data_IF_645200931034
#
_entry.id   IF_645200931034
#
_cell.length_a   1.000
_cell.length_b   1.000
_cell.length_c   1.000
_cell.angle_alpha   90.00
_cell.angle_beta   90.00
_cell.angle_gamma   90.00
#
_symmetry.space_group_name_H-M   'P 1'
#
loop_
_entity.id
_entity.type
_entity.pdbx_description
1 polymer ?
#
# COMPACT_ATOMS: atom_id res chain seq x y z
N UNK A 1 7.99 11.91 34.03
CA UNK A 1 7.80 11.03 34.13
C UNK A 1 8.41 9.43 33.02
N UNK A 2 9.45 10.46 32.12
CA UNK A 2 10.64 9.80 31.11
C UNK A 2 11.68 8.70 31.70
N UNK A 3 12.23 9.20 32.47
CA UNK A 3 13.40 8.48 33.19
C UNK A 3 13.46 7.53 34.13
N UNK A 4 12.63 7.69 34.93
CA UNK A 4 12.43 6.70 35.68
C UNK A 4 11.30 5.17 35.52
N UNK A 5 11.27 5.21 34.23
CA UNK A 5 11.00 4.15 33.14
C UNK A 5 11.97 3.71 32.55
N UNK A 6 12.71 4.77 31.92
CA UNK A 6 14.15 4.16 31.37
C UNK A 6 15.23 3.51 32.34
N UNK A 7 15.28 3.89 33.38
CA UNK A 7 16.67 3.26 34.43
C UNK A 7 15.81 1.97 34.75
N UNK A 8 14.51 1.57 34.81
CA UNK A 8 13.85 0.36 35.48
C UNK A 8 14.23 -0.51 34.23
N UNK A 9 14.09 -0.15 33.23
CA UNK A 9 13.99 -1.44 31.66
C UNK A 9 15.56 -1.59 31.74
N UNK A 10 16.17 -0.67 31.68
CA UNK A 10 17.91 -0.76 31.54
C UNK A 10 18.59 -1.77 32.99
N UNK A 11 18.00 -1.30 34.11
CA UNK A 11 18.05 -2.46 35.40
C UNK A 11 17.59 -3.99 34.91
N UNK A 12 16.61 -3.98 34.51
CA UNK A 12 15.91 -5.23 34.10
C UNK A 12 16.62 -5.88 33.33
N UNK A 13 17.30 -5.01 32.08
CA UNK A 13 18.33 -5.77 31.16
C UNK A 13 19.42 -6.33 32.02
N UNK A 14 19.98 -5.43 32.80
CA UNK A 14 21.22 -6.04 33.18
C UNK A 14 21.07 -7.13 34.06
N UNK A 15 20.18 -7.39 35.09
CA UNK A 15 19.74 -8.38 35.44
C UNK A 15 19.63 -9.79 35.07
N UNK A 16 18.85 -9.71 33.98
CA UNK A 16 18.80 -10.85 32.90
C UNK A 16 19.54 -11.65 32.78
N UNK A 17 20.30 -10.26 31.64
CA UNK A 17 21.46 -10.84 30.96
C UNK A 17 22.49 -11.64 32.14
N UNK A 18 22.90 -11.05 33.43
CA UNK A 18 23.55 -11.20 34.49
C UNK A 18 23.18 -12.77 34.71
N UNK A 19 22.10 -12.85 35.12
CA UNK A 19 20.78 -14.35 35.66
C UNK A 19 21.54 -15.02 34.67
N UNK A 20 21.13 -14.94 33.47
CA UNK A 20 21.54 -16.10 32.51
C UNK A 20 22.82 -16.30 32.10
N UNK A 21 23.34 -15.13 32.27
CA UNK A 21 25.01 -15.76 32.14
C UNK A 21 25.44 -16.28 33.27
N UNK A 22 25.32 -16.12 34.72
CA UNK A 22 25.62 -17.31 35.69
C UNK A 22 24.77 -18.34 35.29
N UNK A 23 23.31 -19.09 35.73
CA UNK A 23 22.86 -19.92 35.06
C UNK A 23 23.88 -20.71 33.69
N UNK A 24 24.17 -20.08 32.87
CA UNK A 24 25.08 -20.67 31.74
C UNK A 24 26.26 -21.62 32.28
N UNK A 25 26.75 -20.92 33.49
CA UNK A 25 28.02 -21.26 34.28
C UNK A 25 27.75 -22.42 35.40
N UNK A 26 26.60 -22.14 35.79
CA UNK A 26 26.65 -23.03 36.90
C UNK A 26 26.10 -24.53 36.54
N UNK A 27 25.20 -24.45 35.09
CA UNK A 27 24.26 -25.05 34.51
C UNK A 27 24.47 -25.71 33.69
N UNK A 28 25.44 -24.98 32.42
CA UNK A 28 25.77 -25.54 31.21
C UNK A 28 24.64 -25.27 30.29
N UNK A 29 24.70 -26.12 28.48
CA UNK A 29 23.48 -25.74 27.83
C UNK A 29 22.32 -27.12 28.28
N UNK A 30 21.35 -26.68 28.28
CA UNK A 30 20.38 -27.64 28.58
C UNK A 30 19.20 -26.74 27.74
N UNK A 31 18.08 -27.56 28.31
CA UNK A 31 16.53 -27.27 28.35
C UNK A 31 16.03 -26.00 28.97
N UNK A 32 16.30 -25.20 29.52
CA UNK A 32 15.65 -24.08 30.18
C UNK A 32 16.53 -22.79 28.90
N UNK A 33 17.28 -23.29 28.41
CA UNK A 33 17.83 -22.07 27.15
C UNK A 33 16.70 -22.24 26.50
N UNK A 34 15.54 -22.85 26.01
CA UNK A 34 14.26 -22.54 25.26
C UNK A 34 13.04 -21.51 26.48
N UNK A 35 13.24 -21.86 27.13
CA UNK A 35 12.71 -20.83 27.98
C UNK A 35 12.97 -19.57 28.23
N UNK A 36 14.68 -19.31 28.90
CA UNK A 36 15.34 -18.39 28.81
C UNK A 36 16.42 -18.18 27.88
N UNK A 37 16.01 -17.43 26.70
CA UNK A 37 16.59 -17.20 25.54
C UNK A 37 17.74 -15.85 25.42
N UNK A 38 18.52 -15.78 24.87
CA UNK A 38 19.55 -14.57 24.96
C UNK A 38 19.06 -13.42 24.74
N UNK A 39 18.92 -12.17 25.46
CA UNK A 39 18.14 -11.40 25.49
C UNK A 39 19.26 -9.93 24.26
N UNK A 40 19.03 -10.20 23.65
CA UNK A 40 19.72 -8.80 22.43
C UNK A 40 18.93 -7.90 22.77
N UNK A 41 19.77 -6.36 22.12
CA UNK A 41 18.83 -5.04 22.64
C UNK A 41 17.61 -5.23 21.94
N UNK A 42 17.91 -5.22 20.36
CA UNK A 42 16.90 -5.69 19.69
C UNK A 42 15.58 -5.90 20.40
N UNK A 43 15.71 -6.96 21.45
CA UNK A 43 14.41 -7.41 21.57
C UNK A 43 13.76 -6.67 22.64
N UNK A 44 13.96 -5.87 23.21
CA UNK A 44 13.49 -5.05 24.43
C UNK A 44 12.72 -3.67 23.50
N UNK A 45 11.94 -4.41 22.95
CA UNK A 45 10.80 -2.83 22.21
C UNK A 45 9.37 -2.97 22.88
N UNK A 46 8.93 -1.76 23.12
CA UNK A 46 7.64 -1.87 23.37
C UNK A 46 6.71 -2.83 22.06
N UNK A 47 4.91 -3.24 22.66
CA UNK A 47 4.65 -3.59 21.44
C UNK A 47 4.36 -2.98 19.85
N UNK A 48 4.36 -2.02 20.57
CA UNK A 48 3.76 -0.51 18.95
C UNK A 48 5.54 -0.30 18.84
N UNK A 49 6.62 -0.47 18.91
CA UNK A 49 7.62 -0.36 18.83
C UNK A 49 8.70 -0.72 17.65
N UNK A 50 9.13 -0.07 17.24
CA UNK A 50 9.84 -1.08 15.96
C UNK A 50 11.58 -0.34 16.23
N UNK A 51 12.51 -1.16 15.95
CA UNK A 51 13.77 -1.17 15.52
C UNK A 51 13.88 -0.19 13.87
N UNK A 52 14.47 0.86 14.04
CA UNK A 52 14.65 1.37 12.62
C UNK A 52 15.94 0.44 11.93
N UNK A 53 15.51 0.03 10.75
CA UNK A 53 16.56 -0.23 9.92
C UNK A 53 18.09 0.45 9.96
N UNK A 54 19.20 0.39 9.12
CA UNK A 54 20.34 0.73 9.29
C UNK A 54 20.28 1.92 8.50
N UNK A 55 19.67 1.78 7.54
CA UNK A 55 19.57 2.59 6.58
C UNK A 55 18.36 4.07 6.89
N UNK A 56 17.37 3.05 7.27
CA UNK A 56 16.91 3.95 8.07
C UNK A 56 16.98 5.43 8.99
N UNK A 57 17.52 4.49 10.11
CA UNK A 57 18.63 5.60 10.91
C UNK A 57 19.55 6.41 10.73
N UNK A 58 20.41 6.01 9.47
CA UNK A 58 20.92 6.87 8.26
C UNK A 58 20.12 8.20 7.69
N UNK A 59 18.97 7.98 7.19
CA UNK A 59 18.10 8.82 6.59
C UNK A 59 17.48 9.98 7.46
N UNK A 60 17.18 9.49 8.91
CA UNK A 60 16.67 10.15 10.02
C UNK A 60 18.03 10.95 10.17
N UNK A 61 19.14 10.59 10.59
CA UNK A 61 20.35 11.06 11.22
C UNK A 61 20.37 12.53 9.85
N UNK A 62 20.85 12.41 9.06
CA UNK A 62 20.70 13.22 7.83
C UNK A 62 19.69 14.14 7.41
N UNK A 63 18.38 13.89 8.36
CA UNK A 63 17.27 14.98 7.81
C UNK A 63 17.26 15.73 9.03
N UNK A 64 18.11 15.23 10.12
CA UNK A 64 18.05 15.72 11.64
C UNK A 64 19.42 16.89 11.44
N UNK A 65 20.50 16.26 10.75
CA UNK A 65 21.72 17.75 10.35
C UNK A 65 21.34 18.71 9.40
N UNK A 66 20.30 18.08 8.59
CA UNK A 66 19.95 19.35 7.54
C UNK A 66 18.58 20.07 8.46
N UNK A 67 18.02 19.83 9.26
CA UNK A 67 17.34 20.42 9.85
C UNK A 67 17.81 21.70 10.86
N UNK A 68 19.51 21.13 11.67
CA UNK A 68 19.93 21.68 12.77
C UNK A 68 20.78 22.87 11.57
N UNK A 69 21.48 22.43 10.28
CA UNK A 69 21.61 23.43 9.60
C UNK A 69 20.90 25.18 9.21
N UNK A 70 19.50 24.28 9.01
CA UNK A 70 18.91 25.42 7.93
C UNK A 70 18.07 26.10 9.19
N UNK A 71 18.51 25.92 10.31
CA UNK A 71 18.15 26.81 11.75
C UNK A 71 16.52 26.77 12.06
N UNK A 72 15.50 25.92 11.20
CA UNK A 72 14.58 25.64 11.77
C UNK A 72 14.57 24.15 12.80
N UNK A 73 15.44 24.48 13.84
CA UNK A 73 15.68 22.95 14.61
C UNK A 73 14.99 23.33 16.02
N UNK A 74 13.58 22.58 16.17
CA UNK A 74 13.29 22.74 17.63
C UNK A 74 14.20 21.57 18.37
N UNK A 75 14.67 21.87 18.93
CA UNK A 75 15.31 21.34 20.03
C UNK A 75 14.28 20.25 21.35
N UNK A 76 13.07 21.05 21.80
CA UNK A 76 11.90 20.17 22.11
C UNK A 76 10.93 19.86 21.31
N UNK A 77 11.27 19.50 19.89
CA UNK A 77 9.85 19.04 19.21
C UNK A 77 9.91 17.47 19.44
N UNK A 78 8.87 16.81 19.73
CA UNK A 78 8.35 15.26 20.12
C UNK A 78 9.07 14.53 18.74
N UNK A 79 9.85 14.96 18.16
CA UNK A 79 10.58 14.06 16.86
C UNK A 79 12.13 13.72 17.30
N UNK A 80 12.72 14.84 18.21
CA UNK A 80 13.47 14.37 19.36
C UNK A 80 13.77 13.27 20.10
N UNK A 81 12.54 13.30 20.77
CA UNK A 81 11.82 12.33 22.23
C UNK A 81 11.97 10.79 21.70
N UNK A 82 12.00 10.75 20.67
CA UNK A 82 11.95 9.28 19.87
C UNK A 82 13.48 8.98 19.80
N UNK A 83 13.35 7.77 21.25
CA UNK A 83 14.67 7.18 21.25
C UNK A 83 15.50 6.88 20.08
N UNK A 84 16.66 7.08 20.01
CA UNK A 84 17.62 5.63 18.77
C UNK A 84 17.83 4.34 18.70
N UNK A 85 17.05 4.35 17.27
CA UNK A 85 15.92 3.29 17.23
C UNK A 85 14.52 2.99 17.26
N UNK A 86 13.76 3.23 18.25
CA UNK A 86 12.48 3.10 18.48
C UNK A 86 11.56 3.98 17.84
N UNK A 87 10.58 4.22 16.91
CA UNK A 87 9.58 4.00 16.01
C UNK A 87 8.54 4.03 15.88
N UNK A 88 7.31 4.98 16.68
CA UNK A 88 5.93 4.65 16.43
C UNK A 88 5.94 5.60 15.23
N UNK A 89 5.58 4.86 13.91
CA UNK A 89 4.97 5.70 12.75
C UNK A 89 4.75 4.79 11.61
N UNK A 90 3.32 5.42 11.36
CA UNK A 90 2.06 5.15 10.38
C UNK A 90 2.72 4.11 9.43
N UNK A 91 3.75 3.89 8.57
CA UNK A 91 4.46 2.97 7.65
C UNK A 91 4.58 1.81 7.65
N UNK A 92 3.47 0.83 6.93
CA UNK A 92 3.87 -0.64 6.68
C UNK A 92 3.85 -1.70 8.19
N UNK A 93 3.35 -1.30 9.13
CA UNK A 93 2.71 -2.32 10.01
C UNK A 93 2.54 -3.81 9.49
N UNK A 94 2.53 -4.04 8.74
CA UNK A 94 1.91 -5.34 7.83
C UNK A 94 3.40 -6.77 8.20
N UNK A 95 3.99 -6.46 8.33
CA UNK A 95 4.83 -7.21 8.51
C UNK A 95 5.98 -7.78 9.94
N UNK A 96 5.54 -7.07 10.84
CA UNK A 96 6.05 -7.21 12.61
C UNK A 96 5.63 -7.74 13.30
N UNK A 97 6.87 -8.61 13.42
CA UNK A 97 6.86 -9.82 14.38
C UNK A 97 7.46 -9.47 15.60
N UNK A 98 6.24 -9.62 16.77
CA UNK A 98 6.49 -9.34 18.05
C UNK A 98 8.16 -9.90 18.27
N UNK A 99 8.29 -8.87 19.49
CA UNK A 99 10.08 -9.93 19.72
C UNK A 99 9.12 -10.98 21.08
N UNK A 100 10.03 -12.15 21.03
CA UNK A 100 10.11 -13.30 21.76
C UNK A 100 9.74 -13.35 23.10
N UNK A 101 9.60 -11.94 24.01
CA UNK A 101 9.76 -11.60 25.32
C UNK A 101 7.94 -11.22 25.55
N UNK A 102 7.00 -11.25 24.51
CA UNK A 102 5.85 -11.08 24.62
C UNK A 102 5.01 -12.52 24.78
N UNK A 103 5.62 -13.17 23.93
CA UNK A 103 4.33 -14.40 23.75
C UNK A 103 4.41 -14.95 25.44
N UNK A 104 4.78 -14.93 26.12
CA UNK A 104 4.96 -15.73 27.36
C UNK A 104 4.20 -14.84 28.89
N UNK A 105 3.42 -13.88 28.22
CA UNK A 105 2.93 -12.46 28.97
C UNK A 105 1.62 -12.80 29.08
N UNK A 106 0.84 -13.43 29.54
CA UNK A 106 -0.41 -14.34 29.58
C UNK A 106 -1.39 -13.17 30.33
N UNK A 107 -1.07 -13.31 31.85
CA UNK A 107 -2.01 -12.28 32.99
C UNK A 107 -1.99 -10.93 33.27
N UNK A 108 -1.33 -9.98 32.31
CA UNK A 108 -0.92 -9.17 32.34
C UNK A 108 -1.76 -8.27 31.94
N UNK A 109 -2.83 -7.32 32.43
CA UNK A 109 -3.89 -6.78 32.10
C UNK A 109 -3.57 -5.66 31.03
N UNK A 110 -2.14 -4.59 31.25
CA UNK A 110 -2.08 -3.99 30.32
C UNK A 110 -1.60 -4.10 29.09
N UNK A 111 -0.39 -5.24 29.15
CA UNK A 111 -0.25 -6.09 27.74
C UNK A 111 -1.70 -6.71 27.05
N UNK A 112 -2.59 -7.26 27.50
CA UNK A 112 -3.65 -7.37 27.07
C UNK A 112 -4.36 -6.56 26.42
N UNK A 113 -4.57 -5.42 26.98
CA UNK A 113 -5.48 -4.18 26.49
C UNK A 113 -4.36 -3.56 25.16
N UNK A 114 -2.97 -3.80 25.75
CA UNK A 114 -2.10 -3.44 24.18
C UNK A 114 -2.16 -4.28 22.83
N UNK A 115 -2.49 -5.27 23.50
CA UNK A 115 -2.75 -6.59 22.16
C UNK A 115 -3.91 -6.22 21.54
N UNK A 116 -5.44 -5.83 22.18
CA UNK A 116 -6.59 -5.81 21.58
C UNK A 116 -6.52 -4.61 20.54
N UNK A 117 -5.56 -3.21 21.08
CA UNK A 117 -5.78 -1.94 20.25
C UNK A 117 -4.85 -2.94 19.03
N UNK A 118 -4.08 -3.62 18.93
CA UNK A 118 -3.49 -4.01 18.05
C UNK A 118 -4.09 -4.96 17.27
N UNK A 119 -4.92 -5.71 17.43
CA UNK A 119 -6.00 -6.65 16.97
C UNK A 119 -6.93 -5.69 16.25
N UNK A 120 -7.27 -4.19 16.92
CA UNK A 120 -8.51 -3.18 16.55
C UNK A 120 -7.46 -2.75 15.42
N UNK A 121 -6.64 -2.84 15.22
CA UNK A 121 -5.73 -1.42 13.86
C UNK A 121 -5.34 -2.49 12.88
N UNK A 122 -5.60 -3.75 13.39
CA UNK A 122 -5.47 -4.81 12.20
C UNK A 122 -6.77 -5.38 11.38
N UNK A 123 -7.40 -5.63 12.44
CA UNK A 123 -8.73 -5.65 11.85
C UNK A 123 -9.42 -4.23 11.18
N UNK A 124 -9.09 -3.27 11.43
CA UNK A 124 -9.14 -1.77 10.90
C UNK A 124 -8.60 -1.69 9.24
N UNK A 125 -7.25 -2.12 9.78
CA UNK A 125 -6.66 -2.06 8.46
C UNK A 125 -7.02 -3.19 6.94
N UNK A 126 -7.56 -4.51 7.48
CA UNK A 126 -7.86 -5.65 6.85
C UNK A 126 -9.16 -4.76 6.47
N UNK A 127 -10.20 -4.48 6.96
CA UNK A 127 -11.33 -3.79 6.68
C UNK A 127 -11.21 -3.12 5.37
N UNK A 128 -10.79 -1.78 5.80
CA UNK A 128 -10.43 -0.68 4.43
C UNK A 128 -9.47 -1.53 3.19
N UNK A 129 -8.53 -2.55 3.39
CA UNK A 129 -8.52 -2.89 2.38
C UNK A 129 -9.06 -3.68 1.24
N UNK A 130 -10.09 -4.32 2.40
CA UNK A 130 -11.26 -5.35 1.62
C UNK A 130 -12.05 -4.07 1.15
N UNK A 131 -12.18 -3.11 1.55
CA UNK A 131 -13.50 -1.74 0.77
C UNK A 131 -13.00 -1.37 -0.30
N UNK A 132 -10.89 -1.28 -0.32
CA UNK A 132 -10.32 -0.77 -1.83
C UNK A 132 -10.37 -1.84 -2.66
N UNK A 133 -10.18 -2.94 -2.53
CA UNK A 133 -10.21 -4.15 -3.50
C UNK A 133 -11.59 -4.29 -3.89
N UNK A 134 -12.59 -3.86 -3.10
CA UNK A 134 -14.52 -3.88 -3.65
C UNK A 134 -14.22 -2.66 -4.39
N UNK A 135 -14.28 -1.59 -3.84
CA UNK A 135 -13.79 -0.50 -5.26
C UNK A 135 -13.53 -0.66 -6.27
N UNK A 136 -12.49 -0.95 -6.56
CA UNK A 136 -11.15 -1.44 -7.25
C UNK A 136 -12.22 -2.35 -8.49
N UNK A 137 -12.66 -3.24 -7.89
CA UNK A 137 -13.70 -3.85 -8.91
C UNK A 137 -15.00 -2.97 -9.28
N UNK A 138 -15.56 -2.24 -8.49
CA UNK A 138 -16.22 -1.69 -9.09
C UNK A 138 -16.45 -0.67 -9.98
N UNK A 139 -14.97 -0.23 -9.78
CA UNK A 139 -14.54 0.75 -11.09
C UNK A 139 -13.76 0.30 -12.09
N UNK A 140 -13.40 -0.74 -12.07
CA UNK A 140 -13.39 -1.57 -13.23
C UNK A 140 -14.39 -1.96 -14.34
N UNK A 141 -15.53 -2.75 -13.40
CA UNK A 141 -17.14 -2.70 -13.46
C UNK A 141 -18.03 -1.51 -14.31
N UNK A 142 -17.14 0.01 -13.49
CA UNK A 142 -18.21 0.95 -14.48
C UNK A 142 -17.24 1.74 -15.48
N UNK A 143 -15.83 1.25 -15.76
CA UNK A 143 -15.32 1.76 -17.33
C UNK A 143 -15.44 1.04 -18.30
N UNK A 144 -16.10 -0.50 -18.06
CA UNK A 144 -16.43 -1.19 -19.23
C UNK A 144 -18.20 -1.14 -19.26
N UNK A 145 -18.66 -0.51 -18.36
CA UNK A 145 -19.88 -0.03 -18.45
C UNK A 145 -20.43 1.21 -18.92
N UNK A 146 -18.91 2.20 -18.85
CA UNK A 146 -19.04 3.34 -19.43
C UNK A 146 -18.84 3.73 -20.73
N UNK A 147 -17.86 2.48 -21.21
CA UNK A 147 -17.53 2.59 -22.66
C UNK A 147 -18.32 2.01 -23.21
N UNK A 148 -19.42 0.62 -22.80
CA UNK A 148 -20.44 0.24 -23.19
C UNK A 148 -22.02 1.59 -23.33
N UNK A 149 -21.95 2.51 -22.77
CA UNK A 149 -22.75 3.83 -22.46
C UNK A 149 -22.31 4.49 -23.74
N UNK A 150 -21.10 4.65 -24.05
CA UNK A 150 -20.30 6.11 -24.60
C UNK A 150 -20.55 5.02 -26.02
N UNK A 151 -20.04 3.52 -26.18
CA UNK A 151 -21.20 3.45 -27.76
C UNK A 151 -22.10 3.30 -27.85
N UNK A 152 -22.81 3.30 -27.47
CA UNK A 152 -24.66 3.32 -27.56
C UNK A 152 -25.19 4.96 -27.61
N UNK A 153 -24.20 5.65 -27.02
CA UNK A 153 -24.06 7.42 -26.96
C UNK A 153 -23.85 7.78 -28.22
N UNK A 154 -22.80 7.17 -28.48
CA UNK A 154 -22.42 7.75 -30.16
C UNK A 154 -23.61 7.54 -30.80
N UNK A 155 -24.15 6.14 -30.96
CA UNK A 155 -25.37 5.77 -32.03
C UNK A 155 -26.50 6.65 -32.10
N UNK A 156 -26.92 7.00 -30.80
CA UNK A 156 -27.84 8.13 -30.99
C UNK A 156 -27.61 9.47 -31.73
N UNK A 157 -26.25 9.27 -32.11
CA UNK A 157 -25.89 11.00 -32.89
C UNK A 157 -25.36 11.05 -34.02
N UNK A 158 -26.13 9.52 -34.43
CA UNK A 158 -26.27 9.51 -36.45
C UNK A 158 -27.69 10.45 -36.78
N UNK A 159 -27.64 10.86 -37.61
CA UNK A 159 -28.50 11.72 -38.75
C UNK A 159 -29.79 11.05 -38.71
N UNK A 160 -30.68 11.51 -38.53
CA UNK A 160 -32.29 11.24 -38.09
C UNK A 160 -32.51 10.62 -36.58
N UNK A 161 -31.78 10.65 -35.71
CA UNK A 161 -32.02 10.19 -34.18
C UNK A 161 -32.25 11.27 -33.80
N UNK A 162 -33.07 11.20 -32.17
CA UNK A 162 -33.75 12.20 -31.24
C UNK A 162 -33.14 13.30 -31.49
N UNK A 163 -33.42 14.59 -31.72
CA UNK A 163 -32.35 15.76 -31.33
C UNK A 163 -31.32 15.92 -32.46
N UNK A 164 -30.97 15.15 -33.51
CA UNK A 164 -29.93 15.21 -34.30
C UNK A 164 -30.36 15.81 -35.76
N UNK A 165 -29.78 15.93 -36.52
CA UNK A 165 -29.81 16.69 -37.74
C UNK A 165 -31.02 15.46 -39.06
N UNK A 166 -31.47 16.07 -39.79
CA UNK A 166 -32.26 15.17 -40.54
C UNK A 166 -32.19 15.78 -41.60
N UNK A 167 -32.16 14.31 -42.77
CA UNK A 167 -31.91 14.74 -44.51
C UNK A 167 -33.48 15.29 -44.77
N UNK A 168 -33.79 16.37 -44.56
CA UNK A 168 -35.12 16.39 -45.67
C UNK A 168 -34.90 17.67 -46.53
N UNK A 169 -35.37 17.63 -47.72
CA UNK A 169 -35.07 18.87 -48.87
C UNK A 169 -35.42 19.98 -48.47
N UNK A 170 -36.45 20.30 -47.48
CA UNK A 170 -37.19 21.61 -47.45
C UNK A 170 -36.81 22.47 -45.81
N UNK A 171 -35.93 21.46 -45.39
CA UNK A 171 -35.44 22.22 -44.23
C UNK A 171 -34.05 22.84 -44.16
N UNK A 172 -33.80 24.31 -43.55
CA UNK A 172 -32.90 24.91 -43.76
C UNK A 172 -31.35 24.39 -42.79
N UNK A 173 -32.01 23.23 -41.76
CA UNK A 173 -30.93 22.66 -40.97
C UNK A 173 -30.49 21.06 -41.92
N UNK A 174 -31.39 20.94 -42.46
CA UNK A 174 -30.99 19.36 -43.59
C UNK A 174 -29.74 19.98 -43.72
N UNK A 175 -28.83 18.07 -43.95
CA UNK A 175 -27.89 17.99 -44.34
C UNK A 175 -27.92 16.82 -45.59
N UNK A 176 -27.01 17.34 -46.41
CA UNK A 176 -26.79 17.12 -47.70
C UNK A 176 -26.37 15.35 -47.10
N UNK A 177 -26.54 14.56 -48.39
CA UNK A 177 -26.81 13.39 -48.62
C UNK A 177 -24.93 12.47 -48.35
N UNK A 178 -24.10 13.24 -48.87
CA UNK A 178 -22.84 12.81 -48.56
C UNK A 178 -22.18 12.92 -46.93
N UNK A 179 -22.66 14.18 -46.74
CA UNK A 179 -22.37 14.86 -45.41
C UNK A 179 -23.01 13.75 -44.14
N UNK A 180 -24.65 13.54 -44.32
CA UNK A 180 -25.00 12.45 -43.87
C UNK A 180 -24.66 10.97 -43.61
N UNK A 181 -24.30 10.86 -44.78
CA UNK A 181 -23.18 9.16 -44.90
C UNK A 181 -21.27 9.31 -43.92
N UNK A 182 -21.04 10.93 -43.82
CA UNK A 182 -20.00 10.93 -43.70
C UNK A 182 -20.21 11.29 -41.88
N UNK A 183 -20.96 11.81 -41.46
CA UNK A 183 -21.27 12.16 -40.11
C UNK A 183 -21.80 10.51 -39.55
N UNK A 184 -22.60 9.77 -40.34
CA UNK A 184 -23.23 8.13 -39.57
C UNK A 184 -21.98 7.55 -39.46
N UNK A 185 -20.78 7.37 -40.63
CA UNK A 185 -19.62 6.53 -40.65
C UNK A 185 -18.88 7.50 -39.36
N UNK A 186 -18.52 8.51 -39.19
CA UNK A 186 -17.99 8.97 -37.95
C UNK A 186 -18.55 8.34 -36.66
N UNK A 187 -20.01 8.70 -36.19
CA UNK A 187 -20.59 8.10 -35.37
C UNK A 187 -20.69 6.25 -35.19
N UNK A 188 -20.35 5.48 -36.15
CA UNK A 188 -19.93 4.08 -36.68
C UNK A 188 -18.77 4.18 -35.82
N UNK A 189 -17.72 4.32 -36.64
CA UNK A 189 -16.67 4.26 -36.04
C UNK A 189 -15.90 4.51 -34.41
N UNK A 190 -16.61 5.63 -33.86
CA UNK A 190 -16.77 6.13 -32.61
C UNK A 190 -17.15 5.20 -31.78
N UNK A 191 -18.03 4.78 -32.41
CA UNK A 191 -19.26 3.66 -31.15
C UNK A 191 -18.10 2.38 -31.13
N UNK A 192 -17.81 1.92 -32.43
CA UNK A 192 -16.99 1.09 -32.21
C UNK A 192 -15.61 1.13 -31.43
N UNK A 193 -14.93 2.14 -31.69
CA UNK A 193 -13.76 2.45 -30.61
C UNK A 193 -13.87 2.29 -29.21
N UNK A 194 -15.14 3.04 -28.52
CA UNK A 194 -15.52 2.45 -27.11
C UNK A 194 -16.16 1.42 -27.16
N UNK A 195 -16.66 0.73 -27.65
CA UNK A 195 -16.72 -0.89 -27.67
C UNK A 195 -15.45 -1.84 -27.85
N UNK A 196 -14.73 -1.65 -28.63
CA UNK A 196 -13.14 -2.12 -28.67
C UNK A 196 -12.60 -1.83 -27.21
N UNK A 197 -12.53 -0.67 -27.13
CA UNK A 197 -12.16 -0.42 -25.69
C UNK A 197 -12.48 -0.83 -24.28
N UNK A 198 -13.63 -1.15 -24.21
CA UNK A 198 -14.38 -1.49 -23.35
C UNK A 198 -14.44 -3.45 -23.02
N UNK A 199 -13.89 -3.65 -24.03
CA UNK A 199 -13.47 -5.46 -24.09
C UNK A 199 -11.86 -5.25 -24.26
N UNK A 200 -11.05 -4.45 -24.33
CA UNK A 200 -9.76 -4.37 -24.23
C UNK A 200 -9.27 -4.27 -22.64
N UNK A 201 -10.29 -3.33 -21.77
CA UNK A 201 -9.79 -2.96 -20.08
C UNK A 201 -10.29 -4.23 -20.00
N UNK A 202 -11.21 -4.58 -20.29
CA UNK A 202 -12.35 -6.66 -19.62
C UNK A 202 -11.43 -7.64 -19.45
N UNK A 203 -10.17 -7.47 -20.68
CA UNK A 203 -9.02 -8.44 -21.09
C UNK A 203 -8.34 -7.98 -20.17
N UNK A 204 -7.64 -7.31 -20.47
CA UNK A 204 -6.52 -6.78 -19.76
C UNK A 204 -6.46 -6.97 -18.14
N UNK A 205 -7.45 -6.73 -17.52
CA UNK A 205 -8.10 -6.71 -16.35
C UNK A 205 -8.56 -7.82 -15.49
N UNK A 206 -8.74 -8.76 -16.31
CA UNK A 206 -9.87 -10.37 -16.14
C UNK A 206 -9.10 -10.60 -14.81
N UNK A 207 -7.66 -11.04 -14.78
CA UNK A 207 -7.12 -12.01 -14.13
C UNK A 207 -6.69 -11.27 -12.48
N UNK A 208 -7.11 -10.01 -12.49
CA UNK A 208 -6.69 -9.01 -11.71
C UNK A 208 -8.19 -9.19 -11.12
N UNK A 209 -9.49 -8.89 -11.86
CA UNK A 209 -10.55 -9.58 -10.95
C UNK A 209 -11.09 -10.56 -10.14
N UNK A 210 -10.46 -11.37 -11.25
CA UNK A 210 -10.91 -13.06 -10.50
C UNK A 210 -9.95 -12.99 -9.09
N UNK A 211 -8.27 -13.03 -9.14
CA UNK A 211 -7.90 -12.32 -8.23
C UNK A 211 -8.55 -12.24 -6.70
N UNK A 212 -8.90 -10.44 -7.72
CA UNK A 212 -9.31 -9.65 -6.29
C UNK A 212 -10.64 -10.44 -5.64
N UNK A 213 -11.62 -10.80 -6.31
CA UNK A 213 -12.72 -11.63 -5.81
C UNK A 213 -12.46 -12.71 -5.19
N UNK A 214 -11.17 -13.80 -5.51
CA UNK A 214 -10.77 -14.25 -4.49
C UNK A 214 -10.25 -14.33 -3.29
N UNK A 215 -9.75 -12.89 -3.19
CA UNK A 215 -9.15 -12.44 -2.18
C UNK A 215 -10.28 -11.80 -1.54
N UNK A 216 -11.37 -10.88 -1.62
CA UNK A 216 -12.16 -10.63 -0.63
C UNK A 216 -13.53 -12.32 -0.55
N UNK A 217 -13.40 -13.18 -1.38
CA UNK A 217 -13.82 -14.27 -0.61
C UNK A 217 -13.26 -15.30 0.38
N UNK A 218 -11.72 -14.54 0.30
CA UNK A 218 -11.29 -15.54 1.45
C UNK A 218 -10.51 -16.91 1.09
N UNK A 219 -10.07 -16.66 -0.06
CA UNK A 219 -9.67 -18.21 -0.64
C UNK A 219 -8.12 -18.54 0.16
N UNK A 220 -7.98 -19.81 0.72
CA UNK A 220 -6.67 -19.66 1.50
C UNK A 220 -5.07 -19.80 0.73
N UNK A 221 -5.59 -20.19 -0.63
CA UNK A 221 -4.73 -20.36 -2.01
C UNK A 221 -4.71 -20.02 -3.05
N UNK A 222 -4.35 -18.46 -3.05
CA UNK A 222 -4.38 -17.66 -4.09
C UNK A 222 -2.75 -17.25 -4.60
N UNK A 223 -2.08 -17.88 -5.51
CA UNK A 223 -0.76 -17.40 -5.94
C UNK A 223 -0.93 -15.64 -6.20
N UNK A 224 0.54 -15.69 -6.29
CA UNK A 224 0.59 -13.98 -6.23
C UNK A 224 0.84 -13.48 -7.74
N UNK A 225 -0.67 -12.77 -8.25
CA UNK A 225 -0.10 -12.22 -9.77
C UNK A 225 0.54 -11.96 -10.16
N UNK A 226 1.46 -12.06 -11.48
CA UNK A 226 2.02 -10.96 -12.22
C UNK A 226 1.43 -10.48 -13.36
N UNK A 227 1.35 -9.30 -13.36
CA UNK A 227 0.67 -8.17 -14.35
C UNK A 227 1.86 -8.41 -15.46
N UNK A 228 2.12 -7.89 -16.20
CA UNK A 228 2.21 -7.43 -17.41
C UNK A 228 2.12 -6.55 -18.01
N UNK A 229 2.87 -5.35 -17.61
CA UNK A 229 2.82 -4.12 -17.64
C UNK A 229 3.04 -3.47 -18.98
N UNK A 230 4.03 -4.00 -19.71
CA UNK A 230 4.41 -3.64 -20.96
C UNK A 230 3.53 -3.91 -22.25
N UNK A 231 2.16 -4.40 -21.81
CA UNK A 231 0.63 -4.31 -22.47
C UNK A 231 0.13 -3.07 -22.31
N UNK A 232 0.86 -1.58 -21.39
CA UNK A 232 0.51 -0.60 -21.13
C UNK A 232 0.59 0.56 -22.57
N UNK A 233 1.44 -0.17 -23.69
CA UNK A 233 2.20 0.93 -24.54
C UNK A 233 3.45 2.17 -23.71
N UNK A 234 3.77 1.48 -22.31
CA UNK A 234 4.42 2.23 -22.00
C UNK A 234 5.82 1.20 -22.28
N UNK A 235 6.61 2.02 -23.52
CA UNK A 235 7.75 1.41 -23.33
C UNK A 235 8.48 2.00 -22.02
N UNK A 236 9.34 1.24 -21.57
CA UNK A 236 10.61 1.37 -21.06
C UNK A 236 11.40 2.21 -21.84
N UNK A 237 10.78 3.22 -22.37
CA UNK A 237 12.38 4.22 -23.14
C UNK A 237 12.75 4.83 -22.01
N UNK A 238 13.45 4.78 -21.38
CA UNK A 238 14.41 5.67 -20.76
C UNK A 238 14.41 6.06 -19.36
N UNK A 239 14.12 5.08 -18.00
CA UNK A 239 14.83 5.61 -16.74
C UNK A 239 16.02 5.10 -16.32
N UNK A 240 17.09 4.32 -17.22
CA UNK A 240 17.98 4.38 -17.22
C UNK A 240 19.27 4.84 -17.72
N UNK A 241 18.83 6.16 -18.28
CA UNK A 241 19.93 7.24 -18.66
C UNK A 241 19.86 8.56 -17.71
N UNK A 242 18.95 8.05 -16.56
CA UNK A 242 18.74 9.22 -15.76
C UNK A 242 19.67 9.03 -14.58
N UNK A 243 20.12 8.03 -14.25
CA UNK A 243 21.16 7.85 -13.23
C UNK A 243 22.64 7.83 -13.34
N UNK A 244 22.95 8.17 -14.44
CA UNK A 244 24.41 7.52 -15.10
C UNK A 244 24.95 9.60 -15.46
N UNK A 245 24.26 10.21 -15.17
CA UNK A 245 24.52 11.82 -15.47
C UNK A 245 25.00 12.39 -14.35
N UNK A 246 24.75 11.72 -13.42
CA UNK A 246 25.33 13.04 -11.51
C UNK A 246 26.38 12.13 -11.12
N UNK A 247 27.60 11.06 -11.91
CA UNK A 247 28.56 11.17 -11.35
C UNK A 247 29.59 11.70 -12.21
N UNK A 248 29.56 12.28 -13.07
CA UNK A 248 30.04 12.94 -13.93
C UNK A 248 30.24 14.53 -13.86
N UNK A 249 29.95 15.07 -13.40
CA UNK A 249 30.02 17.07 -13.49
C UNK A 249 30.93 17.04 -12.04
#
# INVERSE_FOLDING_TARGET
MSTRFKLRNITGQIRYRLARAVLSRLWGPGDWEKDLKELKDEDVRGINERALNKEETAERRARIERLKSSGVFDEDSEEYLIEEGIVSRVRGESRQTLSWIWYDIKDDSEFQDAIRVEWCKAQARMLRWREEVLLLCEELRQMVAYMAWRATWWKGRMVGEHGMRVTASNDETAVSHDMEEALNAYATQQSEFARVRGLDIQLKWKDLIEHAKGVVARQQNLQTLNIDLELLGAKDEGYEEMWQAEDSL
#
